data_IF_677230785659
#
_entry.id   IF_677230785659
#
_cell.length_a   1.000
_cell.length_b   1.000
_cell.length_c   1.000
_cell.angle_alpha   90.00
_cell.angle_beta   90.00
_cell.angle_gamma   90.00
#
_symmetry.space_group_name_H-M   'P 1'
#
loop_
_entity.id
_entity.type
_entity.pdbx_description
1 polymer ?
#
# COMPACT_ATOMS: atom_id res chain seq x y z
N UNK A 1 -32.62 -20.80 -18.84
CA UNK A 1 -33.15 -19.70 -17.94
C UNK A 1 -32.01 -19.97 -17.14
N UNK A 2 -31.33 -18.33 -17.14
CA UNK A 2 -30.26 -18.29 -15.55
C UNK A 2 -31.20 -17.97 -14.78
N UNK A 3 -30.77 -18.69 -13.56
CA UNK A 3 -32.12 -18.48 -12.03
C UNK A 3 -31.46 -17.37 -11.37
N UNK A 4 -32.42 -16.60 -10.37
CA UNK A 4 -31.99 -15.77 -9.71
C UNK A 4 -30.58 -16.12 -8.99
N UNK A 5 -30.52 -17.78 -8.56
CA UNK A 5 -29.25 -18.14 -7.94
C UNK A 5 -28.10 -18.21 -8.41
N UNK A 6 -28.25 -18.19 -10.11
CA UNK A 6 -26.98 -17.92 -11.30
C UNK A 6 -26.43 -16.91 -10.81
N UNK A 7 -27.28 -15.73 -11.00
CA UNK A 7 -26.67 -14.43 -10.98
C UNK A 7 -26.08 -13.78 -10.17
N UNK A 8 -26.46 -14.54 -8.53
CA UNK A 8 -25.82 -14.48 -7.38
C UNK A 8 -24.73 -15.23 -7.12
N UNK A 9 -24.31 -16.16 -8.26
CA UNK A 9 -23.37 -16.79 -7.94
C UNK A 9 -22.42 -15.97 -8.90
N UNK A 10 -22.49 -15.81 -10.07
CA UNK A 10 -21.49 -15.05 -11.17
C UNK A 10 -21.58 -13.66 -10.33
N UNK A 11 -21.71 -12.87 -9.52
CA UNK A 11 -21.41 -11.64 -8.41
C UNK A 11 -20.54 -12.24 -7.80
N UNK A 12 -20.47 -13.01 -6.67
CA UNK A 12 -20.01 -13.35 -6.01
C UNK A 12 -18.65 -14.00 -6.79
N UNK A 13 -18.64 -14.79 -7.73
CA UNK A 13 -17.42 -15.22 -8.57
C UNK A 13 -16.59 -13.38 -9.15
N UNK A 14 -17.10 -12.70 -9.57
CA UNK A 14 -16.62 -11.30 -9.72
C UNK A 14 -16.64 -10.26 -8.33
N UNK A 15 -16.46 -11.26 -7.34
CA UNK A 15 -16.00 -10.46 -6.17
C UNK A 15 -16.98 -8.63 -6.24
N UNK A 16 -18.06 -8.82 -6.40
CA UNK A 16 -18.62 -7.84 -6.64
C UNK A 16 -19.90 -7.89 -5.47
N UNK A 17 -19.59 -7.67 -4.42
CA UNK A 17 -20.17 -7.35 -2.96
C UNK A 17 -20.94 -6.56 -3.19
N UNK A 18 -21.17 -5.62 -2.90
CA UNK A 18 -22.36 -4.58 -2.88
C UNK A 18 -23.53 -5.11 -3.91
N UNK A 19 -23.03 -5.48 -4.81
CA UNK A 19 -23.95 -5.62 -5.75
C UNK A 19 -24.86 -6.89 -5.38
N UNK A 20 -24.18 -8.15 -4.64
CA UNK A 20 -24.65 -8.96 -4.36
C UNK A 20 -25.50 -8.82 -2.91
N UNK A 21 -24.89 -7.91 -1.58
CA UNK A 21 -25.59 -7.34 -0.69
C UNK A 21 -27.25 -6.37 -1.14
N UNK A 22 -27.00 -6.00 -2.05
CA UNK A 22 -28.07 -5.18 -2.62
C UNK A 22 -29.20 -6.33 -3.18
N UNK A 23 -28.90 -7.04 -3.97
CA UNK A 23 -29.69 -8.02 -4.22
C UNK A 23 -30.42 -9.41 -3.30
N UNK A 24 -29.24 -9.63 -2.26
CA UNK A 24 -30.02 -10.84 -1.30
C UNK A 24 -30.95 -9.97 -0.48
N UNK A 25 -31.23 -9.45 -0.59
CA UNK A 25 -32.64 -9.05 0.59
C UNK A 25 -32.58 -8.55 1.47
N UNK A 26 -31.87 -7.08 1.92
CA UNK A 26 -31.55 -6.29 3.26
C UNK A 26 -30.86 -7.07 3.82
N UNK A 27 -29.94 -5.86 4.47
CA UNK A 27 -28.90 -6.23 5.60
C UNK A 27 -28.31 -6.85 6.26
N UNK A 28 -29.66 -8.10 6.39
CA UNK A 28 -29.50 -8.88 7.99
C UNK A 28 -29.92 -10.69 7.38
N UNK A 29 -29.21 -10.56 5.95
CA UNK A 29 -29.35 -12.05 5.35
C UNK A 29 -27.83 -12.71 5.99
N UNK A 30 -28.14 -13.83 5.80
CA UNK A 30 -26.99 -14.64 5.98
C UNK A 30 -25.37 -14.16 5.66
N UNK A 31 -25.10 -13.74 4.37
CA UNK A 31 -24.30 -13.33 3.26
C UNK A 31 -23.76 -11.96 4.01
N UNK A 32 -24.70 -10.93 4.21
CA UNK A 32 -24.68 -10.00 4.60
C UNK A 32 -23.69 -9.23 5.16
N UNK A 33 -22.94 -9.81 6.16
CA UNK A 33 -21.81 -9.81 7.15
C UNK A 33 -20.48 -9.76 6.28
N UNK A 34 -20.50 -10.73 5.29
CA UNK A 34 -19.60 -11.21 4.40
C UNK A 34 -19.53 -10.40 3.42
N UNK A 35 -20.42 -9.99 2.88
CA UNK A 35 -20.62 -8.93 1.92
C UNK A 35 -20.13 -7.40 2.05
N UNK A 36 -20.38 -6.72 2.94
CA UNK A 36 -20.53 -5.68 3.68
C UNK A 36 -18.65 -5.41 4.07
N UNK A 37 -17.76 -6.72 4.75
CA UNK A 37 -16.50 -7.09 4.90
C UNK A 37 -16.22 -6.96 3.69
N UNK A 38 -16.25 -7.50 2.52
CA UNK A 38 -15.26 -7.81 1.38
C UNK A 38 -15.61 -6.56 0.63
N UNK A 39 -16.88 -5.81 0.54
CA UNK A 39 -17.08 -4.27 0.24
C UNK A 39 -16.02 -3.52 0.56
N UNK A 40 -15.35 -3.39 2.00
CA UNK A 40 -14.50 -2.38 2.98
C UNK A 40 -13.30 -2.44 2.21
N UNK A 41 -13.23 -4.16 2.22
CA UNK A 41 -11.25 -4.52 2.32
C UNK A 41 -11.44 -4.21 0.86
N UNK A 42 -12.28 -4.45 -0.14
CA UNK A 42 -12.01 -4.27 -1.81
C UNK A 42 -11.98 -2.37 -1.92
N UNK A 43 -12.70 -1.71 -1.12
CA UNK A 43 -12.40 0.00 -1.50
C UNK A 43 -11.32 0.22 -0.40
N UNK A 44 -10.56 -0.15 0.01
CA UNK A 44 -9.08 -0.26 0.70
C UNK A 44 -9.62 1.08 1.87
N UNK A 45 -10.87 0.44 2.73
CA UNK A 45 -11.40 1.47 3.43
C UNK A 45 -10.47 0.94 5.14
N UNK A 46 -8.92 1.20 5.31
CA UNK A 46 -8.02 0.44 6.13
C UNK A 46 -8.64 1.19 7.47
N UNK A 47 -10.06 2.07 7.58
CA UNK A 47 -9.86 2.81 9.37
C UNK A 47 -10.65 0.87 9.83
N UNK A 48 -12.19 0.79 8.59
CA UNK A 48 -12.67 -0.01 9.03
C UNK A 48 -12.25 -1.78 8.76
N UNK A 49 -11.10 -1.91 8.83
CA UNK A 49 -10.10 -3.50 8.48
C UNK A 49 -10.92 -3.86 10.08
N UNK A 50 -11.46 -5.32 9.39
CA UNK A 50 -11.62 -5.93 10.85
C UNK A 50 -12.30 -5.30 12.02
N UNK A 51 -13.20 -4.34 11.66
CA UNK A 51 -14.02 -4.07 12.66
C UNK A 51 -15.47 -4.85 12.37
N UNK A 52 -16.10 -5.09 13.55
CA UNK A 52 -17.33 -5.96 13.50
C UNK A 52 -18.46 -5.21 12.38
N UNK A 53 -18.99 -5.95 11.90
CA UNK A 53 -20.04 -5.72 10.68
C UNK A 53 -21.41 -4.83 11.80
N UNK A 54 -21.97 -4.02 11.45
CA UNK A 54 -23.78 -3.82 11.62
C UNK A 54 -24.57 -5.04 11.46
N UNK A 55 -24.12 -5.41 10.41
CA UNK A 55 -24.55 -6.49 9.67
C UNK A 55 -24.87 -7.98 10.37
N UNK A 56 -23.84 -8.24 10.90
CA UNK A 56 -23.21 -9.65 11.73
C UNK A 56 -22.07 -9.90 12.09
N UNK A 57 -21.98 -10.97 12.51
CA UNK A 57 -20.72 -11.55 12.61
C UNK A 57 -19.93 -11.71 11.25
N UNK A 58 -18.27 -11.88 11.20
CA UNK A 58 -17.74 -11.96 10.02
C UNK A 58 -16.64 -13.33 10.72
N UNK A 59 -16.18 -14.12 10.21
CA UNK A 59 -15.31 -15.03 10.79
C UNK A 59 -13.88 -14.56 11.08
N UNK A 60 -13.12 -15.07 12.63
CA UNK A 60 -12.24 -13.89 12.90
C UNK A 60 -11.24 -14.62 12.18
N UNK A 61 -10.80 -15.21 11.33
CA UNK A 61 -9.72 -15.60 10.46
C UNK A 61 -9.75 -14.86 9.60
N UNK A 62 -10.77 -14.19 9.11
CA UNK A 62 -10.56 -12.93 8.05
C UNK A 62 -10.49 -11.61 8.26
N UNK A 63 -11.16 -11.37 9.78
CA UNK A 63 -10.82 -9.93 10.43
C UNK A 63 -9.49 -10.47 10.98
N UNK A 64 -8.77 -10.97 11.07
CA UNK A 64 -7.83 -11.37 11.80
C UNK A 64 -6.67 -11.33 10.07
N UNK A 65 -6.68 -11.46 9.04
CA UNK A 65 -6.37 -11.23 7.87
C UNK A 65 -6.06 -10.09 7.69
N UNK A 66 -7.60 -9.19 7.76
CA UNK A 66 -7.62 -7.93 7.36
C UNK A 66 -7.32 -7.21 8.37
N UNK A 67 -6.74 -7.09 9.96
CA UNK A 67 -5.87 -6.51 10.65
C UNK A 67 -4.68 -6.22 10.57
N UNK A 68 -4.15 -7.73 10.03
CA UNK A 68 -2.85 -7.31 9.62
C UNK A 68 -2.61 -6.48 8.35
N UNK A 69 -3.36 -6.46 7.37
CA UNK A 69 -3.08 -5.66 6.15
C UNK A 69 -3.42 -4.04 6.56
N UNK A 70 -3.88 -3.51 7.72
CA UNK A 70 -4.16 -2.24 8.16
C UNK A 70 -3.22 -1.46 8.82
N UNK A 71 -3.05 -0.60 8.81
CA UNK A 71 -2.45 0.48 10.22
C UNK A 71 -3.54 0.24 11.37
N UNK A 72 -2.48 0.30 12.47
CA UNK A 72 -3.04 0.36 13.85
C UNK A 72 -3.73 1.69 13.98
N UNK A 73 -5.22 1.95 14.28
CA UNK A 73 -5.76 3.05 14.63
C UNK A 73 -5.57 3.56 15.81
N UNK A 74 -5.15 2.99 16.84
CA UNK A 74 -3.81 3.30 18.02
C UNK A 74 -2.98 3.68 18.24
N UNK A 75 -2.05 4.62 19.05
CA UNK A 75 -0.46 3.98 18.94
C UNK A 75 -0.88 2.59 19.98
N UNK A 76 -1.63 2.32 20.68
CA UNK A 76 -1.51 1.01 21.57
C UNK A 76 -1.74 -0.06 20.99
N UNK A 77 -2.86 0.03 19.90
CA UNK A 77 -3.41 -0.87 19.04
C UNK A 77 -2.48 -2.56 18.80
N UNK A 78 -2.70 -3.17 18.77
CA UNK A 78 -2.09 -5.01 19.27
C UNK A 78 -2.72 -5.66 18.15
N UNK A 79 -2.62 -6.93 17.60
CA UNK A 79 -1.26 -6.61 16.44
C UNK A 79 -0.79 -5.39 15.95
N UNK A 80 0.27 -4.74 15.34
CA UNK A 80 0.84 -3.84 14.85
C UNK A 80 -0.33 -3.79 13.39
N UNK A 81 -0.25 -4.77 12.49
CA UNK A 81 -0.80 -4.68 11.37
C UNK A 81 0.22 -4.16 10.77
N UNK A 82 0.34 -3.16 9.36
CA UNK A 82 0.83 -2.87 8.56
C UNK A 82 1.98 -1.96 9.22
N UNK A 83 1.77 -1.78 10.13
CA UNK A 83 3.33 -1.31 10.80
C UNK A 83 4.43 -2.42 11.12
N UNK A 84 3.89 -3.19 11.48
CA UNK A 84 4.81 -4.40 12.00
C UNK A 84 5.75 -4.85 10.77
N UNK A 85 4.69 -5.17 9.05
CA UNK A 85 5.14 -5.24 8.22
C UNK A 85 4.05 -4.94 7.13
N UNK A 86 4.65 -4.59 6.36
CA UNK A 86 3.73 -4.08 4.73
C UNK A 86 3.56 -5.27 4.28
N UNK A 87 3.99 -6.49 4.18
CA UNK A 87 3.81 -7.50 3.44
C UNK A 87 2.33 -8.05 3.35
N UNK A 88 1.75 -8.28 4.08
CA UNK A 88 -0.11 -8.50 4.29
C UNK A 88 -0.61 -7.21 3.75
N UNK A 89 -0.17 -6.36 3.80
CA UNK A 89 -0.73 -5.30 2.59
C UNK A 89 -0.40 -5.07 1.51
N UNK A 90 0.75 -4.96 1.22
CA UNK A 90 1.19 -5.24 -0.46
C UNK A 90 0.60 -6.46 -1.01
N UNK A 91 0.62 -7.78 -0.50
CA UNK A 91 0.00 -9.03 -0.99
C UNK A 91 -1.72 -8.59 -1.21
N UNK A 92 -2.44 -7.90 -0.58
CA UNK A 92 -3.79 -7.60 -0.58
C UNK A 92 -3.93 -6.19 -1.64
N UNK A 93 -2.83 -5.20 -1.66
CA UNK A 93 -3.61 -4.29 -2.69
C UNK A 93 -3.25 -4.86 -4.05
N UNK A 94 -2.28 -5.71 -4.31
CA UNK A 94 -2.06 -6.89 -5.23
C UNK A 94 -3.29 -7.57 -5.92
N UNK A 95 -3.49 -8.22 -4.63
CA UNK A 95 -5.38 -8.81 -5.12
C UNK A 95 -6.37 -7.69 -5.52
N UNK A 96 -6.10 -6.86 -5.01
CA UNK A 96 -7.32 -5.78 -5.52
C UNK A 96 -7.08 -4.97 -6.63
N UNK A 97 -5.99 -4.89 -6.98
CA UNK A 97 -5.64 -4.77 -8.51
C UNK A 97 -5.91 -5.49 -9.38
N UNK A 98 -5.82 -6.33 -9.09
CA UNK A 98 -6.28 -7.72 -10.03
C UNK A 98 -7.82 -7.68 -10.09
N UNK A 99 -8.45 -7.87 -9.01
CA UNK A 99 -10.06 -7.80 -9.00
C UNK A 99 -10.93 -6.66 -9.52
N UNK A 100 -10.28 -5.40 -9.24
CA UNK A 100 -10.71 -3.97 -9.61
C UNK A 100 -10.05 -4.31 -11.29
N UNK A 101 -9.20 -5.03 -12.16
CA UNK A 101 -8.83 -4.51 -13.17
C UNK A 101 -10.06 -5.84 -13.90
N UNK A 102 -10.15 -7.12 -13.26
CA UNK A 102 -10.87 -8.23 -14.19
C UNK A 102 -12.51 -7.27 -14.31
N UNK A 103 -12.47 -6.58 -12.97
CA UNK A 103 -13.54 -5.68 -13.10
C UNK A 103 -14.18 -4.39 -13.96
N UNK A 104 -13.16 -3.75 -14.65
CA UNK A 104 -13.02 -2.74 -15.85
C UNK A 104 -13.18 -1.98 -14.84
N UNK A 105 -12.40 -1.67 -13.64
CA UNK A 105 -12.32 -0.39 -12.73
C UNK A 105 -11.17 0.28 -12.57
N UNK A 106 -10.69 0.91 -13.57
CA UNK A 106 -9.48 1.41 -13.92
C UNK A 106 -9.56 2.69 -12.81
N UNK A 107 -10.15 3.46 -12.34
CA UNK A 107 -10.33 4.50 -11.19
C UNK A 107 -9.68 4.07 -9.61
N UNK A 108 -10.27 2.79 -9.21
CA UNK A 108 -10.12 2.32 -7.92
C UNK A 108 -8.75 1.46 -8.12
N UNK A 109 -8.32 1.24 -9.26
CA UNK A 109 -7.42 0.65 -9.64
C UNK A 109 -6.10 0.84 -9.51
N UNK A 110 -5.98 2.35 -10.38
CA UNK A 110 -4.83 3.23 -9.97
C UNK A 110 -4.98 4.00 -8.80
N UNK A 111 -5.71 3.82 -7.93
CA UNK A 111 -5.64 4.56 -6.56
C UNK A 111 -4.92 3.33 -5.93
N UNK A 112 -5.35 1.76 -5.81
CA UNK A 112 -4.45 1.14 -5.09
C UNK A 112 -3.09 1.01 -5.53
N UNK A 113 -2.88 1.16 -7.01
CA UNK A 113 -0.99 1.41 -7.20
C UNK A 113 -0.38 2.81 -6.75
N UNK A 114 -1.39 3.99 -6.81
CA UNK A 114 -0.57 4.98 -5.97
C UNK A 114 -0.38 4.73 -4.76
N UNK A 115 -1.50 3.81 -3.96
CA UNK A 115 -1.18 3.53 -2.39
C UNK A 115 -0.10 2.75 -2.38
N UNK A 116 0.35 2.09 -3.31
CA UNK A 116 1.41 0.91 -3.35
C UNK A 116 2.85 1.94 -3.45
N UNK A 117 2.59 2.61 -4.42
CA UNK A 117 3.80 3.76 -4.67
C UNK A 117 3.94 4.54 -3.37
N UNK A 118 3.36 5.29 -2.67
CA UNK A 118 3.40 5.95 -1.30
C UNK A 118 4.14 5.35 -0.46
N UNK A 119 3.88 4.02 -0.54
CA UNK A 119 4.48 3.25 0.81
C UNK A 119 5.95 2.18 0.35
N UNK A 120 6.24 2.39 -0.75
CA UNK A 120 7.25 1.61 -1.39
C UNK A 120 8.60 1.85 -0.74
N UNK A 121 9.32 3.05 -0.64
CA UNK A 121 9.94 3.48 -0.05
C UNK A 121 10.01 3.16 1.93
N UNK A 122 9.10 2.76 2.19
CA UNK A 122 8.86 1.80 3.55
C UNK A 122 8.83 0.67 3.78
N UNK A 123 8.32 -0.29 2.61
CA UNK A 123 8.52 -1.13 2.26
C UNK A 123 10.16 -2.07 1.71
N UNK A 124 11.22 -0.85 1.60
CA UNK A 124 12.38 -1.11 0.46
C UNK A 124 12.58 -0.77 2.85
N UNK A 125 12.52 -0.06 3.30
CA UNK A 125 13.26 0.12 4.69
C UNK A 125 12.92 -0.93 5.62
N UNK A 126 11.79 -1.80 5.12
CA UNK A 126 11.82 -2.87 6.02
C UNK A 126 12.63 -4.03 6.77
N UNK A 127 12.65 -4.23 5.73
CA UNK A 127 14.43 -5.53 5.74
C UNK A 127 15.23 -4.99 6.76
N UNK A 128 15.21 -3.71 6.98
CA UNK A 128 16.19 -2.80 7.83
C UNK A 128 15.84 -2.66 8.87
N UNK A 129 14.63 -1.67 9.30
CA UNK A 129 14.31 -1.52 10.15
C UNK A 129 13.60 -2.73 11.24
N UNK A 130 13.48 -3.72 10.50
CA UNK A 130 12.53 -4.88 11.05
C UNK A 130 11.11 -4.67 11.41
N UNK A 131 10.57 -3.96 10.78
CA UNK A 131 9.42 -2.96 10.83
C UNK A 131 8.87 -2.02 9.87
N UNK A 132 8.05 -1.59 9.44
CA UNK A 132 7.39 -0.77 7.85
C UNK A 132 6.99 0.80 9.01
N UNK A 133 8.22 1.89 9.22
CA UNK A 133 8.03 2.66 9.99
C UNK A 133 7.15 3.25 11.66
N UNK A 134 7.10 1.87 12.32
CA UNK A 134 6.19 2.32 13.33
C UNK A 134 6.91 2.82 14.24
N UNK A 135 6.03 4.44 14.40
CA UNK A 135 6.26 5.52 15.19
C UNK A 135 7.06 5.07 17.10
N UNK A 136 6.38 3.80 17.24
CA UNK A 136 7.01 3.44 18.35
C UNK A 136 8.34 2.76 18.73
N UNK A 137 8.76 2.51 17.54
CA UNK A 137 10.34 2.06 17.21
C UNK A 137 11.12 2.46 16.48
N UNK A 138 10.45 3.14 15.57
CA UNK A 138 11.31 3.67 14.74
C UNK A 138 12.77 4.55 14.77
N UNK A 139 12.47 5.57 16.21
CA UNK A 139 13.59 6.27 16.60
C UNK A 139 15.13 5.49 17.14
N UNK A 140 15.29 4.22 17.13
CA UNK A 140 15.96 3.65 17.58
C UNK A 140 16.97 3.78 16.01
N UNK A 141 16.29 3.62 14.87
CA UNK A 141 17.35 3.56 13.85
C UNK A 141 17.35 4.96 13.14
N UNK A 142 16.84 5.82 13.54
CA UNK A 142 16.70 7.14 12.62
C UNK A 142 17.53 8.10 13.64
N UNK A 143 17.66 8.19 14.55
CA UNK A 143 17.85 9.16 15.73
C UNK A 143 19.60 8.59 16.14
N UNK A 144 19.46 9.59 17.21
CA UNK A 144 21.43 9.23 17.52
C UNK A 144 22.65 10.65 16.98
N UNK A 145 23.36 10.23 17.23
CA UNK A 145 24.47 11.18 17.21
C UNK A 145 24.55 11.42 15.79
N UNK A 146 25.23 13.11 15.01
CA UNK A 146 24.87 13.22 14.15
C UNK A 146 24.01 12.71 12.57
N UNK A 147 22.71 12.29 13.83
CA UNK A 147 21.29 11.67 12.62
C UNK A 147 20.48 13.18 12.21
N UNK A 148 20.12 13.47 11.55
CA UNK A 148 19.62 14.87 10.62
C UNK A 148 17.76 14.64 10.48
N UNK A 149 17.88 13.19 11.14
CA UNK A 149 16.09 12.90 10.95
C UNK A 149 15.45 13.26 11.92
N UNK A 150 14.51 14.35 11.56
CA UNK A 150 12.93 15.31 12.36
C UNK A 150 13.58 16.16 12.95
N UNK A 151 14.82 16.47 12.91
CA UNK A 151 16.08 17.86 13.51
C UNK A 151 15.19 19.00 12.63
N UNK A 152 14.57 19.92 13.60
CA UNK A 152 14.39 20.99 13.14
C UNK A 152 15.45 21.90 12.64
N UNK A 153 15.40 22.99 11.34
CA UNK A 153 16.79 23.46 10.98
C UNK A 153 16.27 24.75 11.72
N UNK A 154 17.45 25.46 11.81
CA UNK A 154 17.54 26.69 12.83
C UNK A 154 17.62 27.79 11.59
N UNK A 155 16.31 28.55 11.52
CA UNK A 155 16.36 29.80 10.91
C UNK A 155 17.84 30.68 10.82
N UNK A 156 18.56 30.57 9.28
CA UNK A 156 19.15 30.98 9.34
C UNK A 156 20.60 30.34 9.09
N UNK A 157 20.16 29.06 9.63
CA UNK A 157 21.52 28.13 9.38
C UNK A 157 21.65 27.37 7.71
N UNK A 158 22.78 26.71 7.67
CA UNK A 158 23.00 26.37 6.45
C UNK A 158 22.45 24.98 6.35
N UNK A 159 21.46 24.63 4.84
CA UNK A 159 20.35 23.52 4.67
C UNK A 159 21.10 22.16 5.07
N UNK A 160 21.59 21.48 6.03
CA UNK A 160 22.51 20.32 5.78
C UNK A 160 21.18 18.96 5.61
N UNK A 161 20.06 19.39 5.10
CA UNK A 161 19.37 18.13 4.96
C UNK A 161 18.29 18.49 3.84
N UNK A 162 18.42 17.67 3.24
CA UNK A 162 17.46 17.56 1.75
C UNK A 162 16.14 17.29 1.84
N UNK A 163 15.41 16.77 3.21
CA UNK A 163 14.28 16.78 3.23
C UNK A 163 13.87 18.13 3.30
N UNK A 164 12.24 18.23 2.49
CA UNK A 164 11.08 19.17 2.70
C UNK A 164 11.10 19.64 4.03
N UNK A 165 10.51 21.11 4.16
CA UNK A 165 9.54 21.37 5.63
C UNK A 165 8.10 20.42 6.02
N UNK A 166 8.02 19.90 4.96
CA UNK A 166 6.56 19.02 5.30
C UNK A 166 7.26 17.55 5.98
N UNK A 167 8.53 17.18 5.48
CA UNK A 167 8.75 15.76 5.71
C UNK A 167 9.75 16.06 6.75
N UNK A 168 10.29 17.04 7.22
CA UNK A 168 10.90 17.24 8.62
C UNK A 168 10.29 17.51 9.48
N UNK A 169 8.59 18.30 9.41
CA UNK A 169 7.86 18.25 10.48
C UNK A 169 6.76 17.04 10.40
N UNK A 170 7.09 16.13 9.58
CA UNK A 170 6.59 14.29 9.62
C UNK A 170 7.74 13.23 10.28
N UNK A 171 9.01 13.54 10.17
CA UNK A 171 9.73 13.03 11.05
C UNK A 171 10.14 13.40 12.30
N UNK A 172 10.12 14.58 12.92
CA UNK A 172 10.07 15.11 13.85
C UNK A 172 8.57 14.48 14.64
N UNK A 173 7.56 14.62 13.92
CA UNK A 173 6.25 14.28 14.67
C UNK A 173 6.37 12.34 14.64
N UNK A 174 6.97 11.75 13.68
CA UNK A 174 7.05 10.42 13.87
C UNK A 174 7.86 9.40 14.91
N UNK A 175 8.70 10.55 15.57
CA UNK A 175 9.24 10.31 16.74
C UNK A 175 9.07 10.03 18.22
N UNK A 176 7.55 11.19 17.87
CA UNK A 176 7.01 11.00 19.60
C UNK A 176 4.81 10.77 19.19
N UNK A 177 4.85 10.76 18.10
CA UNK A 177 3.64 10.42 18.20
C UNK A 177 3.39 8.99 18.76
N UNK A 178 3.78 7.85 18.83
CA UNK A 178 3.18 7.01 20.09
C UNK A 178 2.90 7.47 21.22
N UNK A 179 3.35 8.67 22.06
CA UNK A 179 3.20 8.76 23.41
C UNK A 179 2.15 10.31 23.20
N UNK A 180 1.30 10.59 21.95
CA UNK A 180 0.20 11.41 22.03
C UNK A 180 -1.04 10.97 22.20
N UNK A 181 -1.99 11.72 22.40
CA UNK A 181 -3.17 11.24 22.65
C UNK A 181 -3.95 10.61 21.47
N UNK A 182 -4.63 10.03 21.51
CA UNK A 182 -5.60 9.72 20.09
C UNK A 182 -5.76 10.58 19.10
N UNK A 183 -6.03 11.83 19.33
CA UNK A 183 -6.41 12.89 18.23
C UNK A 183 -5.42 13.18 17.29
N UNK A 184 -3.92 12.95 18.08
CA UNK A 184 -2.80 13.17 17.30
C UNK A 184 -2.26 11.85 16.48
N UNK A 185 -2.78 10.53 16.98
CA UNK A 185 -2.17 9.22 16.36
C UNK A 185 -3.19 9.51 15.01
N UNK A 186 -4.57 9.74 14.81
CA UNK A 186 -5.21 9.47 13.53
C UNK A 186 -4.50 10.82 12.89
N UNK A 187 -4.13 12.19 13.64
CA UNK A 187 -3.81 13.24 12.69
C UNK A 187 -2.27 13.07 12.01
N UNK A 188 -2.05 11.95 12.14
CA UNK A 188 -0.40 11.79 11.71
C UNK A 188 -0.64 10.72 10.94
N UNK A 189 -1.78 9.56 10.86
CA UNK A 189 -2.23 8.71 9.82
C UNK A 189 -3.04 9.47 8.34
N UNK A 190 -3.49 10.59 8.77
CA UNK A 190 -4.08 10.98 7.86
C UNK A 190 -3.35 11.93 7.05
N UNK A 191 -2.37 12.21 7.61
CA UNK A 191 -1.38 13.67 6.55
C UNK A 191 0.16 13.47 6.44
N UNK A 192 0.71 12.55 7.73
CA UNK A 192 1.51 12.51 7.58
C UNK A 192 2.89 11.36 7.02
N UNK A 193 2.10 10.44 7.35
CA UNK A 193 2.73 8.87 7.43
C UNK A 193 3.59 8.90 6.10
N UNK A 194 2.45 9.56 4.51
CA UNK A 194 3.27 8.66 3.63
C UNK A 194 4.19 10.10 3.22
N UNK A 195 4.62 11.18 3.89
CA UNK A 195 5.31 12.11 4.35
C UNK A 195 7.15 11.55 4.68
N UNK A 196 6.66 10.24 5.87
CA UNK A 196 7.97 9.77 6.95
C UNK A 196 8.23 8.92 5.75
N UNK A 197 7.35 8.19 4.31
CA UNK A 197 7.73 6.94 3.84
C UNK A 197 8.55 8.29 2.73
N UNK A 198 8.28 9.05 2.25
CA UNK A 198 8.85 9.87 1.02
C UNK A 198 10.21 10.42 1.89
N UNK A 199 10.32 10.91 3.38
CA UNK A 199 11.79 11.34 3.53
C UNK A 199 12.67 10.29 4.16
N UNK A 200 12.28 9.11 4.15
CA UNK A 200 12.80 7.53 4.17
C UNK A 200 13.63 7.38 2.96
N UNK A 201 12.39 7.45 1.74
CA UNK A 201 13.16 7.30 0.50
C UNK A 201 13.76 8.21 -0.08
N UNK A 202 13.95 9.73 0.04
CA UNK A 202 14.98 10.11 -0.07
C UNK A 202 16.19 10.37 0.11
N UNK A 203 16.13 9.88 1.88
CA UNK A 203 17.20 9.65 2.70
C UNK A 203 18.09 8.34 2.15
N UNK A 204 17.47 7.46 1.51
CA UNK A 204 18.15 6.11 0.51
C UNK A 204 18.96 6.43 -0.55
N UNK A 205 17.47 7.10 -1.50
CA UNK A 205 18.00 7.29 -2.74
C UNK A 205 18.13 8.98 -3.43
N UNK A 206 18.52 9.42 -2.47
CA UNK A 206 18.63 10.92 -2.88
C UNK A 206 19.27 11.91 -2.60
N UNK A 207 19.51 12.13 -1.12
CA UNK A 207 20.60 12.51 -0.27
C UNK A 207 21.62 12.92 -0.66
N UNK A 208 21.76 14.36 -0.88
CA UNK A 208 23.22 14.25 -1.36
C UNK A 208 24.21 14.56 -0.13
N UNK A 209 23.79 14.53 1.10
CA UNK A 209 24.69 14.52 2.36
C UNK A 209 24.30 13.59 3.10
N UNK A 210 25.03 12.40 2.95
CA UNK A 210 23.69 10.84 4.03
C UNK A 210 24.27 11.97 5.49
N UNK A 211 23.32 11.59 6.12
CA UNK A 211 24.23 11.45 7.66
C UNK A 211 23.85 10.12 8.57
N UNK A 212 24.06 10.32 9.97
CA UNK A 212 24.19 9.38 10.62
C UNK A 212 22.97 7.85 10.03
N UNK A 213 21.76 8.49 10.20
CA UNK A 213 20.85 7.49 9.49
C UNK A 213 21.24 6.73 8.23
N UNK A 214 21.76 6.98 7.54
CA UNK A 214 22.70 5.93 6.28
C UNK A 214 23.51 5.83 6.29
N UNK A 215 25.01 6.56 7.35
CA UNK A 215 26.27 6.26 7.34
C UNK A 215 26.57 5.47 8.38
N UNK A 216 25.30 5.28 9.29
CA UNK A 216 25.91 3.95 10.38
C UNK A 216 25.46 2.88 9.64
N UNK A 217 24.74 2.57 8.56
CA UNK A 217 23.94 1.08 8.12
C UNK A 217 25.94 0.49 7.39
N UNK A 218 26.29 -0.68 7.20
CA UNK A 218 26.79 -1.41 6.64
C UNK A 218 26.62 -1.51 5.16
N UNK A 219 27.80 -0.88 4.33
CA UNK A 219 27.99 -0.72 3.35
C UNK A 219 27.00 -1.60 2.28
N UNK A 220 27.23 -2.87 2.16
CA UNK A 220 26.09 -3.68 1.48
C UNK A 220 24.61 -3.64 2.12
N UNK A 221 24.29 -3.47 3.00
CA UNK A 221 22.81 -3.38 3.46
C UNK A 221 23.16 -1.59 2.83
N UNK A 222 23.57 -0.62 2.63
CA UNK A 222 23.36 0.34 2.18
C UNK A 222 22.98 0.57 0.87
N UNK A 223 24.04 -0.14 0.28
CA UNK A 223 23.78 -0.03 -1.32
C UNK A 223 22.55 -0.77 -1.91
N UNK A 224 22.09 -2.10 -0.85
CA UNK A 224 21.05 -3.12 -1.68
C UNK A 224 19.40 -1.79 -1.59
N UNK A 225 19.65 -0.94 0.11
CA UNK A 225 18.65 -0.65 0.17
C UNK A 225 19.00 0.88 -0.56
N UNK A 226 19.95 1.57 -0.97
CA UNK A 226 19.65 2.41 -1.79
C UNK A 226 19.12 1.88 -3.41
N UNK A 227 19.56 1.06 -4.15
CA UNK A 227 18.88 0.50 -5.19
C UNK A 227 17.50 0.32 -4.94
N UNK A 228 16.80 -0.31 -3.66
CA UNK A 228 15.61 -0.54 -3.65
C UNK A 228 14.77 0.58 -3.87
N UNK A 229 15.49 1.46 -2.88
CA UNK A 229 14.53 2.95 -3.06
C UNK A 229 14.78 3.63 -3.92
N UNK A 230 15.56 3.60 -5.06
CA UNK A 230 15.75 4.27 -6.32
C UNK A 230 14.88 3.72 -7.14
N UNK A 231 14.57 2.25 -7.37
CA UNK A 231 13.67 1.80 -7.95
C UNK A 231 11.94 2.09 -7.82
N UNK A 232 11.66 1.95 -6.21
CA UNK A 232 11.11 2.47 -5.32
C UNK A 232 10.47 4.08 -6.02
N UNK A 233 11.42 4.92 -5.82
CA UNK A 233 11.45 6.32 -6.13
C UNK A 233 10.79 6.38 -8.01
N UNK A 234 11.43 5.84 -8.91
CA UNK A 234 11.35 5.57 -10.34
C UNK A 234 9.92 4.93 -10.47
N UNK A 235 9.31 4.20 -9.83
CA UNK A 235 8.29 3.70 -9.75
C UNK A 235 6.96 4.57 -9.71
N UNK A 236 7.20 5.21 -8.57
CA UNK A 236 6.51 6.47 -8.02
C UNK A 236 6.33 7.47 -9.31
N UNK A 237 7.33 7.79 -9.69
CA UNK A 237 7.36 8.77 -10.45
C UNK A 237 7.14 8.61 -12.42
N UNK A 238 6.76 7.19 -12.47
CA UNK A 238 6.31 6.26 -13.59
C UNK A 238 5.18 7.01 -13.89
N UNK A 239 4.45 6.77 -15.25
CA UNK A 239 3.47 7.12 -15.99
C UNK A 239 2.00 6.62 -15.47
N UNK A 240 2.15 4.95 -14.78
CA UNK A 240 1.25 4.23 -14.31
C UNK A 240 1.08 5.18 -13.01
N UNK A 241 2.18 5.56 -12.48
CA UNK A 241 0.94 6.43 -11.16
C UNK A 241 0.60 7.75 -11.02
N UNK A 242 1.06 8.31 -12.63
CA UNK A 242 0.60 9.91 -13.17
C UNK A 242 -0.57 9.63 -13.29
N UNK A 243 -1.24 8.16 -13.69
CA UNK A 243 -2.38 8.54 -14.40
C UNK A 243 -3.83 8.83 -12.99
N UNK A 244 -3.44 8.38 -12.09
CA UNK A 244 -4.57 9.35 -10.69
C UNK A 244 -4.16 10.64 -10.74
N UNK A 245 -3.35 11.59 -11.41
CA UNK A 245 -3.07 13.27 -10.99
C UNK A 245 -3.30 13.46 -12.52
N UNK A 246 -3.35 12.50 -14.02
CA UNK A 246 -3.50 13.26 -15.18
C UNK A 246 -5.49 13.48 -15.32
N UNK A 247 -6.34 13.50 -14.18
CA UNK A 247 -7.34 13.94 -14.42
C UNK A 247 -7.63 14.99 -13.97
N UNK A 248 -6.94 16.75 -14.44
CA UNK A 248 -6.89 17.80 -14.18
C UNK A 248 -8.23 18.59 -14.49
N UNK A 249 -8.77 18.80 -13.85
CA UNK A 249 -10.33 19.95 -14.53
C UNK A 249 -9.79 20.26 -15.46
N UNK A 250 -10.34 20.29 -16.67
CA UNK A 250 -10.57 21.42 -17.82
C UNK A 250 -11.39 20.35 -19.00
N UNK A 251 -11.19 19.00 -19.40
CA UNK A 251 -11.89 18.64 -20.33
C UNK A 251 -12.36 17.16 -19.90
N UNK A 252 -13.51 16.98 -19.33
CA UNK A 252 -14.21 16.21 -19.09
C UNK A 252 -13.74 14.98 -18.16
N UNK A 253 -13.77 14.46 -17.25
CA UNK A 253 -14.18 12.94 -16.42
C UNK A 253 -13.71 11.18 -17.16
N UNK A 254 -12.26 12.26 -17.20
CA UNK A 254 -11.85 10.43 -17.98
C UNK A 254 -11.40 9.93 -16.55
N UNK A 255 -12.43 8.98 -16.49
CA UNK A 255 -11.58 7.57 -16.24
C UNK A 255 -10.53 6.72 -16.56
N UNK A 256 -9.28 6.34 -16.49
CA UNK A 256 -8.11 5.79 -17.74
C UNK A 256 -9.04 4.27 -18.06
N UNK A 257 -8.57 4.19 -19.51
CA UNK A 257 -9.33 3.30 -19.90
C UNK A 257 -8.45 2.14 -19.47
N UNK A 258 -8.91 0.62 -19.84
CA UNK A 258 -7.71 -0.53 -19.98
C UNK A 258 -6.50 -0.26 -20.90
N UNK A 259 -6.37 0.40 -22.16
CA UNK A 259 -5.51 0.49 -22.87
C UNK A 259 -4.77 1.63 -22.28
N UNK A 260 -4.97 2.30 -21.80
CA UNK A 260 -4.67 3.71 -21.25
C UNK A 260 -3.42 3.12 -19.91
N UNK A 261 -3.98 2.17 -19.06
CA UNK A 261 -3.01 1.62 -18.04
C UNK A 261 -2.25 1.23 -18.90
N UNK A 262 -2.45 -0.10 -19.79
CA UNK A 262 -1.81 -1.00 -19.99
C UNK A 262 -0.66 -0.05 -20.58
N UNK A 263 -0.68 1.06 -21.40
CA UNK A 263 0.12 1.88 -22.17
C UNK A 263 0.89 2.48 -21.31
N UNK A 264 0.63 3.13 -20.35
CA UNK A 264 1.35 3.49 -19.03
C UNK A 264 2.08 2.43 -18.42
N UNK A 265 1.39 2.02 -18.02
CA UNK A 265 2.68 0.52 -17.43
C UNK A 265 3.55 0.13 -18.30
N UNK A 266 3.54 -0.31 -19.78
CA UNK A 266 4.83 -0.22 -20.21
C UNK A 266 5.53 0.58 -20.50
N UNK A 267 5.22 1.95 -20.77
CA UNK A 267 6.26 2.72 -20.17
C UNK A 267 7.02 2.39 -19.00
N UNK A 268 5.90 2.31 -18.08
CA UNK A 268 6.80 2.43 -16.82
C UNK A 268 7.79 1.60 -16.67
N UNK A 269 7.57 -0.22 -16.87
CA UNK A 269 8.56 -1.20 -17.37
C UNK A 269 9.76 -0.70 -18.14
N UNK A 270 9.73 -0.17 -19.15
CA UNK A 270 11.09 0.17 -19.96
C UNK A 270 11.58 1.17 -19.34
N UNK A 271 10.90 2.11 -18.39
CA UNK A 271 11.83 2.81 -17.07
C UNK A 271 12.50 2.35 -16.43
N UNK A 272 11.66 1.11 -15.85
CA UNK A 272 12.27 0.53 -15.15
C UNK A 272 13.54 -0.25 -14.78
N UNK A 273 13.06 -1.46 -16.12
CA UNK A 273 14.22 -1.86 -16.52
C UNK A 273 15.67 -0.85 -16.62
N UNK A 274 16.19 0.12 -16.58
CA UNK A 274 17.34 0.70 -16.77
C UNK A 274 18.00 0.78 -15.31
N UNK A 275 17.38 -0.13 -14.26
CA UNK A 275 17.75 -0.43 -13.05
C UNK A 275 18.10 -2.30 -12.92
N UNK A 276 19.43 -2.59 -12.51
CA UNK A 276 19.13 -3.86 -12.53
C UNK A 276 18.84 -4.57 -11.67
N UNK A 277 18.05 -4.36 -10.61
CA UNK A 277 16.76 -4.54 -9.65
C UNK A 277 15.88 -4.92 -10.47
N UNK A 278 15.18 -3.34 -11.31
CA UNK A 278 13.86 -3.31 -12.21
C UNK A 278 14.05 -4.33 -13.51
N UNK A 279 14.82 -4.37 -13.92
CA UNK A 279 15.21 -5.37 -15.10
C UNK A 279 15.11 -7.02 -14.69
N UNK A 280 15.66 -7.34 -13.68
CA UNK A 280 15.25 -8.77 -12.42
C UNK A 280 14.19 -9.07 -12.46
N UNK A 281 13.13 -7.91 -11.80
CA UNK A 281 12.23 -8.27 -11.15
C UNK A 281 11.07 -8.04 -12.71
N UNK A 282 11.27 -7.56 -13.44
CA UNK A 282 10.54 -7.69 -15.28
C UNK A 282 10.85 -8.45 -16.09
N UNK A 283 12.00 -9.62 -15.66
CA UNK A 283 12.57 -10.58 -16.69
C UNK A 283 11.03 -11.39 -17.17
N UNK A 284 10.48 -12.31 -16.38
CA UNK A 284 9.56 -13.24 -16.79
C UNK A 284 7.86 -12.45 -17.13
N UNK A 285 8.15 -11.11 -17.60
CA UNK A 285 6.67 -10.74 -17.69
C UNK A 285 5.93 -11.42 -18.62
N UNK A 286 6.64 -12.05 -19.59
CA UNK A 286 5.99 -13.18 -20.76
C UNK A 286 4.93 -13.84 -19.94
N UNK A 287 5.26 -14.41 -19.06
CA UNK A 287 4.82 -15.53 -18.98
C UNK A 287 3.98 -15.29 -17.28
N UNK A 288 3.81 -14.08 -16.83
CA UNK A 288 3.15 -13.04 -15.70
C UNK A 288 1.77 -13.30 -16.40
N UNK A 289 0.71 -14.26 -15.61
CA UNK A 289 -0.47 -14.18 -15.75
C UNK A 289 -1.42 -12.58 -15.00
N UNK A 290 -0.10 -11.85 -14.27
CA UNK A 290 -0.87 -11.40 -13.54
C UNK A 290 -1.25 -9.80 -14.28
N UNK A 291 -2.38 -8.79 -13.93
CA UNK A 291 -2.83 -8.31 -14.82
C UNK A 291 -2.16 -6.83 -15.52
N UNK A 292 -0.94 -6.50 -14.22
CA UNK A 292 0.21 -5.81 -14.92
C UNK A 292 1.04 -6.51 -14.81
N UNK A 293 1.94 -7.12 -15.43
CA UNK A 293 3.40 -8.06 -15.17
C UNK A 293 4.14 -7.92 -14.95
N UNK A 294 4.81 -8.27 -14.37
CA UNK A 294 5.92 -7.79 -13.38
C UNK A 294 5.78 -6.88 -12.55
N UNK A 295 4.59 -6.50 -12.35
CA UNK A 295 4.05 -5.88 -10.93
C UNK A 295 4.14 -7.15 -9.17
N UNK A 296 3.85 -7.89 -9.45
CA UNK A 296 4.08 -8.35 -7.46
C UNK A 296 6.14 -8.46 -7.53
N UNK A 297 6.44 -9.04 -8.97
CA UNK A 297 8.20 -9.47 -8.96
C UNK A 297 8.51 -7.43 -8.54
N UNK A 298 7.90 -6.55 -9.08
CA UNK A 298 9.06 -5.42 -8.93
C UNK A 298 8.54 -5.19 -7.19
N UNK A 299 7.70 -5.64 -6.23
CA UNK A 299 7.12 -5.14 -4.94
C UNK A 299 7.79 -6.35 -4.31
N UNK A 300 8.02 -7.42 -4.70
CA UNK A 300 9.05 -8.38 -4.22
C UNK A 300 10.96 -8.15 -4.09
N UNK A 301 10.97 -7.94 -5.11
CA UNK A 301 12.24 -7.02 -5.18
C UNK A 301 12.74 -5.67 -4.41
N UNK A 302 11.71 -4.41 -4.51
CA UNK A 302 11.61 -3.72 -3.64
C UNK A 302 11.92 -4.33 -2.10
N UNK A 303 10.94 -5.29 -1.43
CA UNK A 303 11.07 -5.67 -0.68
C UNK A 303 11.49 -6.71 0.09
N UNK A 304 12.38 -7.31 -0.93
CA UNK A 304 13.44 -8.06 -0.93
C UNK A 304 12.86 -9.38 -0.13
N UNK A 305 11.69 -9.48 -0.02
CA UNK A 305 11.10 -11.41 -0.10
C UNK A 305 9.57 -11.14 -1.25
N UNK A 306 9.29 -12.41 -1.02
CA UNK A 306 8.34 -12.85 -2.26
C UNK A 306 7.15 -12.23 -2.28
N UNK A 307 6.21 -11.51 -3.44
CA UNK A 307 4.94 -11.09 -2.69
C UNK A 307 3.99 -11.13 -3.46
N UNK A 308 2.93 -12.28 -3.27
CA UNK A 308 2.38 -12.30 -4.92
C UNK A 308 1.11 -11.88 -4.11
N UNK A 309 -0.55 -11.53 -4.87
CA UNK A 309 -1.54 -11.67 -4.92
C UNK A 309 -2.08 -12.52 -3.45
N UNK A 310 -2.65 -11.96 -2.47
CA UNK A 310 -3.22 -12.63 -1.48
C UNK A 310 -4.55 -13.47 -1.85
N UNK A 311 -5.34 -13.90 -1.41
CA UNK A 311 -6.76 -14.40 -1.49
C UNK A 311 -7.96 -14.30 -0.08
N UNK A 312 -7.58 -13.12 0.23
CA UNK A 312 -8.85 -12.48 1.33
C UNK A 312 -10.30 -12.37 0.49
N UNK A 313 -9.87 -11.75 -0.25
CA UNK A 313 -11.38 -11.34 -1.12
C UNK A 313 -11.86 -12.89 -1.89
N UNK A 314 -10.91 -13.58 -2.19
CA UNK A 314 -11.15 -14.93 -3.11
C UNK A 314 -11.70 -15.86 -1.97
N UNK A 315 -11.26 -16.08 -0.83
CA UNK A 315 -11.53 -16.45 0.52
C UNK A 315 -13.44 -16.11 0.87
N UNK A 316 -13.42 -14.61 0.91
CA UNK A 316 -14.97 -14.41 1.25
C UNK A 316 -15.56 -14.60 0.13
N UNK A 317 -14.84 -14.70 -1.14
CA UNK A 317 -16.55 -15.16 -2.33
C UNK A 317 -16.49 -16.94 -2.35
N UNK A 318 -15.51 -17.36 -2.05
CA UNK A 318 -15.58 -18.73 -1.77
C UNK A 318 -16.74 -19.47 -0.75
N UNK A 319 -16.63 -18.44 0.19
CA UNK A 319 -17.76 -18.50 1.31
C UNK A 319 -18.99 -18.15 1.19
N UNK A 320 -18.76 -16.93 0.38
CA UNK A 320 -20.18 -16.32 0.25
C UNK A 320 -21.00 -17.85 -0.94
N UNK A 321 -20.14 -17.92 -2.01
CA UNK A 321 -20.45 -19.36 -2.52
C UNK A 321 -21.53 -20.56 -2.08
N UNK A 322 -20.47 -20.44 -1.15
CA UNK A 322 -21.03 -22.11 -0.36
C UNK A 322 -22.42 -21.30 0.61
N UNK A 323 -22.57 -20.31 0.85
CA UNK A 323 -23.98 -19.81 1.84
C UNK A 323 -25.02 -19.55 0.85
N UNK A 324 -24.91 -19.13 -0.60
CA UNK A 324 -25.52 -19.19 -1.26
C UNK A 324 -25.97 -20.99 -2.68
N UNK A 325 -25.58 -21.54 -1.95
CA UNK A 325 -25.29 -22.97 -2.08
C UNK A 325 -26.95 -24.00 -1.50
#
# INVERSE_FOLDING_TARGET
METARDVLRVLAERQAFGDLEALTTGARGPVAPLCAFGQRVLDLDAEDFGMPEEAGEVPKDLLDRARASRMPQTAKERPRGALASLRPAYRLLLEVIEIRWRRREMAPLVAAVHIASEYAPMLAWEPVLGHAGDPALIGRSVTGPGSRFGVPVEPGSERNCDHTRPERSACERTLRVAHEPGPGWRAYLDRQHSQVARALGDCAARCRTPCSVMSRLDDGVRHDLTDRCRLAADFADSALVRLRHAAPVGHGFGVPSPEEVQTAWARARSSLRHHPLGEEALKDEDTDDYPLPGMPGLFSVIGATELTPDDLLGEVSRRLLAALA
#
